data_IF_959617658271
#
_entry.id   IF_959617658271
#
_cell.length_a   1.000
_cell.length_b   1.000
_cell.length_c   1.000
_cell.angle_alpha   90.00
_cell.angle_beta   90.00
_cell.angle_gamma   90.00
#
_symmetry.space_group_name_H-M   'P 1'
#
loop_
_entity.id
_entity.type
_entity.pdbx_description
1 polymer ?
#
# COMPACT_ATOMS: atom_id res chain seq x y z
N UNK A 1 -18.93 17.89 -4.07
CA UNK A 1 -17.96 16.80 -3.25
C UNK A 1 -16.94 17.18 -3.96
N UNK A 2 -15.50 17.41 -3.31
CA UNK A 2 -14.45 17.09 -3.88
C UNK A 2 -14.07 15.92 -4.75
N UNK A 3 -14.41 15.97 -5.64
CA UNK A 3 -13.14 14.44 -6.51
C UNK A 3 -12.13 14.72 -5.86
N UNK A 4 -11.34 13.57 -4.79
CA UNK A 4 -10.44 13.39 -4.36
C UNK A 4 -9.53 12.88 -5.51
N UNK A 5 -8.57 14.15 -5.98
CA UNK A 5 -7.77 13.66 -6.91
C UNK A 5 -6.37 12.54 -6.78
N UNK A 6 -6.69 11.95 -7.19
CA UNK A 6 -5.68 10.48 -6.94
C UNK A 6 -4.74 11.03 -7.59
N UNK A 7 -3.40 11.37 -7.03
CA UNK A 7 -1.87 11.93 -6.94
C UNK A 7 -0.76 10.54 -7.46
N UNK A 8 -0.02 10.64 -8.39
CA UNK A 8 0.69 9.82 -8.78
C UNK A 8 2.24 9.12 -7.63
N UNK A 9 2.46 8.50 -7.29
CA UNK A 9 4.10 8.44 -6.45
C UNK A 9 4.44 7.08 -7.01
N UNK A 10 5.73 8.02 -7.13
CA UNK A 10 7.26 6.76 -7.39
C UNK A 10 7.93 6.24 -6.39
N UNK A 11 8.21 4.92 -6.34
CA UNK A 11 8.84 4.74 -4.82
C UNK A 11 9.98 3.79 -5.37
N UNK A 12 11.25 3.73 -4.94
CA UNK A 12 11.77 2.66 -4.79
C UNK A 12 11.85 1.59 -4.19
N UNK A 13 12.10 0.28 -4.39
CA UNK A 13 11.85 -0.99 -3.82
C UNK A 13 12.80 -1.76 -3.68
N UNK A 14 13.13 -2.58 -2.69
CA UNK A 14 13.66 -3.67 -2.76
C UNK A 14 13.49 -4.73 -3.74
N UNK A 15 14.62 -5.57 -4.99
CA UNK A 15 14.00 -6.12 -5.53
C UNK A 15 13.19 -7.13 -4.43
N UNK A 16 13.59 -7.64 -3.70
CA UNK A 16 12.89 -8.94 -2.87
C UNK A 16 11.35 -7.96 -2.31
N UNK A 17 11.62 -7.37 -1.62
CA UNK A 17 10.57 -6.54 -1.46
C UNK A 17 9.19 -6.42 -2.62
N UNK A 18 9.62 -6.34 -4.09
CA UNK A 18 9.03 -6.37 -5.30
C UNK A 18 8.13 -7.64 -5.30
N UNK A 19 9.31 -8.63 -5.13
CA UNK A 19 8.68 -9.87 -5.03
C UNK A 19 7.96 -10.29 -4.50
N UNK A 20 8.03 -10.35 -2.93
CA UNK A 20 7.10 -10.51 -2.08
C UNK A 20 6.02 -9.73 -2.37
N UNK A 21 5.14 -8.62 -2.40
CA UNK A 21 4.39 -8.02 -3.43
C UNK A 21 3.66 -8.16 -3.94
N UNK A 22 4.57 -8.80 -5.12
CA UNK A 22 4.04 -9.99 -6.56
C UNK A 22 3.43 -10.92 -5.92
N UNK A 23 3.92 -11.68 -5.51
CA UNK A 23 3.78 -13.54 -4.73
C UNK A 23 2.26 -12.61 -4.08
N UNK A 24 2.29 -11.75 -3.03
CA UNK A 24 1.38 -11.92 -2.01
C UNK A 24 0.19 -11.26 -2.76
N UNK A 25 -0.37 -10.22 -3.45
CA UNK A 25 -0.73 -9.78 -4.61
C UNK A 25 -1.49 -10.88 -5.35
N UNK A 26 -0.91 -11.68 -6.00
CA UNK A 26 -1.43 -12.65 -6.93
C UNK A 26 -1.88 -13.43 -6.11
N UNK A 27 -1.40 -14.28 -4.92
CA UNK A 27 -2.24 -15.67 -3.57
C UNK A 27 -3.48 -14.47 -3.32
N UNK A 28 -4.20 -13.91 -3.12
CA UNK A 28 -4.90 -12.90 -2.86
C UNK A 28 -5.58 -12.31 -4.04
N UNK A 29 -5.44 -11.92 -5.23
CA UNK A 29 -6.06 -11.89 -6.24
C UNK A 29 -6.60 -10.20 -6.45
N UNK A 30 -5.99 -9.99 -5.94
CA UNK A 30 -5.56 -8.12 -6.28
C UNK A 30 -4.58 -7.52 -6.36
N UNK A 31 -4.55 -6.14 -7.05
CA UNK A 31 -3.60 -5.45 -7.31
C UNK A 31 -2.41 -5.31 -6.73
N UNK A 32 -1.20 -5.00 -6.98
CA UNK A 32 0.02 -4.55 -6.28
C UNK A 32 -0.21 -3.16 -6.01
N UNK A 33 -1.05 -2.45 -6.82
CA UNK A 33 -1.28 -0.83 -6.28
C UNK A 33 -2.34 -0.78 -5.20
N UNK A 34 -3.39 -1.79 -5.19
CA UNK A 34 -4.26 -1.78 -4.07
C UNK A 34 -3.46 -2.46 -2.51
N UNK A 35 -2.81 -3.33 -2.72
CA UNK A 35 -1.66 -4.08 -1.67
C UNK A 35 -1.47 -3.20 -1.14
N UNK A 36 -0.23 -2.32 -1.91
CA UNK A 36 0.67 -1.43 -1.39
C UNK A 36 -0.65 -0.23 -0.42
N UNK A 37 -1.58 0.30 -1.19
CA UNK A 37 -2.12 1.45 -0.39
C UNK A 37 -2.96 0.68 0.82
N UNK A 38 -3.57 -0.50 1.01
CA UNK A 38 -3.92 -1.12 2.11
C UNK A 38 -2.81 -1.69 3.42
N UNK A 39 -1.48 -1.78 2.46
CA UNK A 39 -0.44 -1.59 3.93
C UNK A 39 -0.29 -0.48 4.26
N UNK A 40 0.04 0.85 3.41
CA UNK A 40 0.31 2.66 3.49
C UNK A 40 -1.06 2.54 4.69
N UNK A 41 -2.64 2.16 4.77
CA UNK A 41 -3.48 2.44 5.43
C UNK A 41 -3.14 1.89 6.38
N UNK A 42 -2.67 0.83 6.85
CA UNK A 42 -2.86 0.07 8.18
C UNK A 42 -1.89 0.56 8.65
N UNK A 43 -0.47 0.70 8.48
CA UNK A 43 0.51 1.66 8.78
C UNK A 43 0.24 2.71 9.27
N UNK A 44 -0.65 3.72 8.89
CA UNK A 44 -1.32 5.38 9.30
C UNK A 44 -1.70 4.78 10.70
N UNK A 45 -2.68 3.96 10.39
CA UNK A 45 -4.06 3.49 11.40
C UNK A 45 -3.12 3.01 12.75
N UNK A 46 -2.18 2.30 12.54
CA UNK A 46 -1.47 2.30 14.13
C UNK A 46 -0.39 2.84 14.72
N UNK A 47 -0.11 4.44 13.60
CA UNK A 47 0.50 5.30 14.26
C UNK A 47 -0.76 6.06 15.19
N UNK A 48 -1.79 6.49 14.13
CA UNK A 48 -2.88 7.07 14.80
C UNK A 48 -3.60 6.47 16.57
N UNK A 49 -3.35 5.07 16.87
CA UNK A 49 -3.54 5.06 17.74
C UNK A 49 -2.86 4.75 18.83
N UNK A 50 -1.16 4.60 18.59
CA UNK A 50 -0.20 4.98 19.54
C UNK A 50 -0.09 6.33 20.06
N UNK A 51 -0.81 7.10 19.54
CA UNK A 51 -1.47 8.82 19.78
C UNK A 51 -1.98 8.82 21.35
N UNK A 52 -2.97 8.38 20.97
CA UNK A 52 -3.90 8.29 22.01
C UNK A 52 -3.96 7.46 23.44
#
# INVERSE_FOLDING_TARGET
MATEQFEHATFYLTRQQVNDIKELAKKNQISRSALVRMIIREYLAKQDENKG
#
